data_IF_109357065351
#
_entry.id   IF_109357065351
#
_cell.length_a   1.000
_cell.length_b   1.000
_cell.length_c   1.000
_cell.angle_alpha   90.00
_cell.angle_beta   90.00
_cell.angle_gamma   90.00
#
_symmetry.space_group_name_H-M   'P 1'
#
loop_
_entity.id
_entity.type
_entity.pdbx_description
1 polymer ?
#
# COMPACT_ATOMS: atom_id res chain seq x y z
N UNK A 1 10.52 16.89 -12.22
CA UNK A 1 11.83 16.17 -11.45
C UNK A 1 10.77 15.73 -10.22
N UNK A 2 11.27 14.93 -9.57
CA UNK A 2 10.87 14.17 -8.45
C UNK A 2 11.65 15.38 -6.90
N UNK A 3 10.67 15.74 -6.37
CA UNK A 3 11.18 16.84 -5.45
C UNK A 3 11.20 15.76 -3.85
N UNK A 4 10.04 15.42 -3.79
CA UNK A 4 10.00 14.46 -2.36
C UNK A 4 9.44 13.14 -2.76
N UNK A 5 9.98 12.27 -2.47
CA UNK A 5 9.39 10.95 -1.73
C UNK A 5 8.97 10.59 -0.85
N UNK A 6 7.52 9.86 -0.86
CA UNK A 6 7.24 9.80 0.61
C UNK A 6 6.97 8.19 0.37
N UNK A 7 7.62 7.19 1.29
CA UNK A 7 6.44 5.44 1.33
C UNK A 7 5.99 5.34 2.74
N UNK A 8 5.56 3.86 2.42
CA UNK A 8 5.50 2.98 3.36
C UNK A 8 6.20 1.97 3.61
N UNK A 9 6.50 1.08 4.62
CA UNK A 9 6.82 0.07 4.74
C UNK A 9 5.75 -1.05 5.63
N UNK A 10 5.17 -1.70 5.17
CA UNK A 10 4.71 -2.48 6.00
C UNK A 10 3.34 -1.98 7.15
N UNK A 11 3.46 -0.52 5.86
CA UNK A 11 2.18 0.01 6.61
C UNK A 11 2.86 1.81 7.32
N UNK A 12 4.13 1.20 8.12
CA UNK A 12 4.66 2.48 8.91
C UNK A 12 5.23 3.07 7.70
N UNK A 13 5.48 4.71 7.95
CA UNK A 13 5.93 5.94 7.26
C UNK A 13 7.07 5.61 7.49
N UNK A 14 7.96 5.97 5.91
CA UNK A 14 9.62 6.15 6.01
C UNK A 14 9.84 7.29 5.02
N UNK A 15 10.69 8.13 5.51
CA UNK A 15 11.11 9.30 4.51
C UNK A 15 12.21 8.77 3.95
N UNK A 16 12.37 9.11 2.37
CA UNK A 16 13.23 8.38 1.52
C UNK A 16 14.20 9.89 1.87
N UNK A 17 15.44 9.97 1.73
CA UNK A 17 16.34 11.27 1.47
C UNK A 17 16.75 10.89 0.07
N UNK A 18 17.25 11.88 -0.59
CA UNK A 18 17.76 12.33 -2.14
C UNK A 18 19.36 12.08 -1.61
N UNK A 19 19.88 10.95 -2.45
CA UNK A 19 21.53 10.56 -2.58
C UNK A 19 21.55 11.74 -3.53
N UNK A 20 22.46 11.03 -4.45
CA UNK A 20 22.90 11.54 -5.86
C UNK A 20 21.76 11.27 -7.05
N UNK A 21 21.97 12.64 -7.78
CA UNK A 21 20.74 12.34 -8.92
C UNK A 21 19.54 12.05 -8.53
N UNK A 22 18.81 11.04 -9.46
CA UNK A 22 17.55 10.67 -9.01
C UNK A 22 17.52 9.20 -8.37
N UNK A 23 18.80 9.32 -7.37
CA UNK A 23 18.74 7.61 -6.57
C UNK A 23 17.93 8.70 -5.22
N UNK A 24 16.98 7.72 -4.36
CA UNK A 24 16.15 7.96 -3.09
C UNK A 24 16.51 6.60 -2.25
N UNK A 25 17.16 6.83 -0.93
CA UNK A 25 17.63 5.89 -0.38
C UNK A 25 17.03 5.83 1.32
N UNK A 26 16.38 5.30 2.21
CA UNK A 26 16.04 5.09 3.01
C UNK A 26 16.31 3.52 4.31
N UNK A 27 16.34 3.76 5.69
CA UNK A 27 16.09 2.69 6.72
C UNK A 27 14.88 2.11 6.91
N UNK A 28 14.98 0.43 5.93
CA UNK A 28 13.82 -0.27 6.52
C UNK A 28 13.82 -0.92 7.85
N UNK A 29 12.74 -1.23 8.55
CA UNK A 29 13.08 -1.42 9.61
C UNK A 29 13.65 -3.02 9.30
N UNK A 30 14.08 -3.68 10.08
CA UNK A 30 14.33 -4.75 10.20
C UNK A 30 13.02 -5.94 10.76
N UNK A 31 13.09 -6.97 9.59
CA UNK A 31 11.81 -7.58 9.73
C UNK A 31 12.82 -9.34 9.84
N UNK A 32 11.87 -10.37 10.80
CA UNK A 32 12.46 -11.56 10.46
C UNK A 32 12.12 -12.52 9.45
N UNK A 33 11.31 -12.13 9.16
CA UNK A 33 11.08 -13.30 7.22
C UNK A 33 11.71 -12.31 6.05
N UNK A 34 12.17 -11.03 6.25
CA UNK A 34 12.76 -11.03 5.31
C UNK A 34 11.92 -9.67 4.24
N UNK A 35 10.49 -9.93 4.36
CA UNK A 35 9.89 -9.52 3.42
C UNK A 35 9.09 -8.32 3.68
N UNK A 36 9.07 -7.55 2.68
CA UNK A 36 8.83 -5.98 2.88
C UNK A 36 7.96 -5.73 2.17
N UNK A 37 6.60 -5.06 2.35
CA UNK A 37 5.65 -4.59 1.59
C UNK A 37 5.66 -2.98 1.39
N UNK A 38 6.88 -2.63 0.33
CA UNK A 38 6.87 -1.23 0.12
C UNK A 38 5.63 -0.14 -1.07
N UNK A 39 5.29 0.59 -0.88
CA UNK A 39 4.66 1.95 -1.37
C UNK A 39 5.29 3.34 -1.53
N UNK A 40 4.83 3.89 -2.93
CA UNK A 40 6.08 4.89 -3.19
C UNK A 40 5.14 5.91 -3.85
N UNK A 41 5.25 7.25 -3.10
CA UNK A 41 4.46 8.72 -3.35
C UNK A 41 5.84 9.31 -4.06
N UNK A 42 5.48 9.86 -5.07
CA UNK A 42 6.48 11.13 -5.57
C UNK A 42 5.68 12.12 -5.58
N UNK A 43 6.43 13.52 -5.56
CA UNK A 43 5.87 14.75 -5.45
C UNK A 43 6.53 15.42 -6.62
N UNK A 44 6.07 16.41 -7.32
CA UNK A 44 6.84 17.21 -8.21
C UNK A 44 7.11 18.31 -7.37
N UNK A 45 7.77 19.50 -7.53
CA UNK A 45 8.04 20.94 -6.86
C UNK A 45 6.61 21.94 -7.27
N UNK A 46 5.71 21.29 -7.75
CA UNK A 46 4.68 21.71 -7.47
C UNK A 46 3.53 21.52 -6.66
N UNK A 47 4.03 20.40 -6.31
CA UNK A 47 3.34 20.07 -5.29
C UNK A 47 2.42 18.69 -5.73
N UNK A 48 2.62 18.34 -7.74
CA UNK A 48 1.80 17.32 -8.09
C UNK A 48 2.34 15.95 -7.27
N UNK A 49 1.48 14.99 -7.00
CA UNK A 49 1.66 13.87 -6.85
C UNK A 49 1.10 12.61 -7.89
N UNK A 50 2.08 11.40 -7.85
CA UNK A 50 1.44 10.09 -8.65
C UNK A 50 1.65 9.45 -7.43
N UNK A 51 0.90 8.34 -7.76
CA UNK A 51 0.47 7.11 -6.84
C UNK A 51 1.25 6.53 -7.70
N UNK A 52 2.30 5.88 -6.83
CA UNK A 52 3.39 4.63 -7.58
C UNK A 52 3.83 3.94 -6.73
N UNK A 53 2.96 2.71 -7.33
CA UNK A 53 3.11 1.28 -6.88
C UNK A 53 3.62 0.59 -5.99
N UNK A 54 2.89 -0.51 -5.34
CA UNK A 54 3.54 -1.31 -4.19
C UNK A 54 4.44 -2.84 -4.76
N UNK A 55 5.48 -2.88 -4.07
CA UNK A 55 6.31 -4.16 -4.31
C UNK A 55 6.13 -4.57 -3.40
N UNK A 56 6.96 -5.95 -3.84
CA UNK A 56 7.29 -6.89 -2.31
C UNK A 56 8.52 -7.31 -2.68
N UNK A 57 9.52 -6.90 -1.78
CA UNK A 57 10.98 -7.26 -1.42
C UNK A 57 10.89 -8.16 -0.65
N UNK A 58 11.71 -9.29 -0.92
CA UNK A 58 12.42 -10.23 -0.06
C UNK A 58 13.52 -10.20 -0.12
N UNK A 59 14.17 -10.16 0.80
CA UNK A 59 15.07 -10.51 0.70
C UNK A 59 16.08 -11.94 1.70
N UNK A 60 16.92 -12.67 1.16
CA UNK A 60 17.51 -14.19 1.28
C UNK A 60 18.43 -13.72 1.89
N UNK A 61 18.70 -13.51 3.32
CA UNK A 61 19.98 -13.91 3.56
C UNK A 61 21.08 -15.11 3.77
N UNK A 62 20.29 -16.14 3.31
CA UNK A 62 20.91 -17.69 3.07
C UNK A 62 22.37 -17.58 1.86
N UNK A 63 21.04 -16.95 0.44
CA UNK A 63 21.49 -16.95 -0.67
C UNK A 63 22.19 -15.34 -1.02
N UNK A 64 22.28 -14.17 0.01
CA UNK A 64 22.46 -13.09 -0.25
C UNK A 64 21.47 -12.29 -1.66
N UNK A 65 20.59 -12.82 -1.36
CA UNK A 65 19.45 -12.40 -2.99
C UNK A 65 18.12 -11.79 -2.52
N UNK A 66 17.89 -10.67 -3.08
CA UNK A 66 17.09 -9.39 -3.65
C UNK A 66 16.03 -9.52 -4.02
N UNK A 67 15.17 -9.67 -4.14
CA UNK A 67 13.87 -9.88 -5.32
C UNK A 67 12.40 -8.98 -5.28
N UNK A 68 12.37 -8.11 -6.13
CA UNK A 68 11.45 -7.01 -6.09
C UNK A 68 10.17 -7.55 -7.12
N UNK A 69 9.28 -7.76 -6.60
CA UNK A 69 8.00 -8.34 -7.36
C UNK A 69 7.23 -7.07 -7.30
N UNK A 70 6.33 -6.70 -8.25
CA UNK A 70 5.54 -5.62 -8.87
C UNK A 70 4.48 -6.43 -8.00
N UNK A 71 3.61 -5.59 -7.31
CA UNK A 71 2.46 -6.11 -6.68
C UNK A 71 1.16 -4.49 -7.43
N UNK A 72 0.46 -5.37 -8.01
CA UNK A 72 -0.50 -4.17 -8.59
C UNK A 72 -2.00 -4.45 -8.02
N UNK A 73 -1.61 -5.53 -7.20
CA UNK A 73 -3.03 -5.85 -6.63
C UNK A 73 -3.30 -5.31 -5.11
N UNK A 74 -4.36 -4.59 -4.57
CA UNK A 74 -4.83 -4.21 -3.69
C UNK A 74 -6.18 -5.20 -3.46
N UNK A 75 -5.98 -5.59 -1.81
CA UNK A 75 -7.02 -6.20 -1.08
C UNK A 75 -7.83 -5.25 -0.75
N UNK A 76 -9.29 -5.14 -1.05
CA UNK A 76 -10.00 -4.47 -0.20
C UNK A 76 -11.05 -5.86 0.59
N UNK A 77 -11.27 -5.40 2.31
CA UNK A 77 -12.08 -6.53 2.73
C UNK A 77 -13.60 -5.99 2.70
N UNK A 78 -14.02 -6.18 1.69
CA UNK A 78 -15.25 -6.65 1.50
C UNK A 78 -16.26 -7.01 2.73
N UNK A 79 -17.33 -6.19 3.29
CA UNK A 79 -17.94 -5.64 4.30
C UNK A 79 -18.61 -7.63 3.99
N UNK A 80 -18.96 -7.78 5.31
CA UNK A 80 -19.73 -9.05 5.12
C UNK A 80 -21.35 -9.12 4.26
N UNK A 81 -22.06 -9.73 3.32
CA UNK A 81 -22.75 -9.39 2.66
C UNK A 81 -24.50 -9.19 3.71
N UNK A 82 -25.05 -8.04 3.59
CA UNK A 82 -25.92 -8.11 4.49
C UNK A 82 -27.23 -8.47 3.58
N UNK A 83 -28.45 -8.79 3.95
CA UNK A 83 -29.75 -9.18 3.05
C UNK A 83 -31.09 -7.64 3.89
N UNK A 84 -31.50 -6.99 3.13
CA UNK A 84 -32.70 -6.28 3.70
C UNK A 84 -34.06 -7.38 3.16
N UNK A 85 -34.34 -7.86 4.23
CA UNK A 85 -35.66 -8.33 3.98
C UNK A 85 -37.03 -7.28 3.53
N UNK A 86 -37.94 -7.15 2.63
CA UNK A 86 -38.87 -6.11 2.76
C UNK A 86 -40.10 -7.02 3.46
N UNK A 87 -40.48 -6.22 4.62
CA UNK A 87 -41.46 -6.80 5.37
C UNK A 87 -42.26 -6.44 4.76
N UNK A 88 -43.01 -7.17 4.28
CA UNK A 88 -44.99 -7.32 3.62
C UNK A 88 -45.56 -5.97 4.96
N UNK A 89 -46.26 -4.61 4.60
CA UNK A 89 -47.14 -4.37 4.92
C UNK A 89 -47.99 -4.82 5.56
N UNK A 90 -48.22 -4.90 6.86
CA UNK A 90 -49.51 -5.78 7.83
C UNK A 90 -50.49 -5.13 7.57
N UNK A 91 -51.32 -5.48 6.55
CA UNK A 91 -52.72 -4.66 5.84
C UNK A 91 -53.58 -5.32 7.10
N UNK A 92 -53.81 -4.62 8.27
CA UNK A 92 -54.92 -4.68 8.83
C UNK A 92 -56.08 -4.36 8.27
N UNK A 93 -56.53 -4.77 6.87
CA UNK A 93 -57.90 -4.36 6.74
C UNK A 93 -58.81 -5.31 7.61
N UNK A 94 -59.32 -4.96 8.96
CA UNK A 94 -60.72 -5.21 9.66
C UNK A 94 -61.92 -5.57 8.32
N UNK A 95 -61.91 -6.56 7.61
CA UNK A 95 -63.12 -6.83 7.30
C UNK A 95 -64.26 -7.04 8.26
#
# INVERSE_FOLDING_TARGET
MVARLEGKVDGKDVLFTKSDGDVWETTVPVDIDGTYIVELTAWDEAGNYCFMTRWLLTFDPSRLCVHLIPCPYWAEVLPSPFYAELLQPICNRRC
#
